data_IF_051688522574
#
_entry.id   IF_051688522574
#
_cell.length_a   1.000
_cell.length_b   1.000
_cell.length_c   1.000
_cell.angle_alpha   90.00
_cell.angle_beta   90.00
_cell.angle_gamma   90.00
#
_symmetry.space_group_name_H-M   'P 1'
#
loop_
_entity.id
_entity.type
_entity.pdbx_description
1 polymer ?
#
# COMPACT_ATOMS: atom_id res chain seq x y z
N UNK A 1 4.10 -10.48 -26.89
CA UNK A 1 4.84 -11.44 -25.68
C UNK A 1 3.76 -11.46 -24.55
N UNK A 2 3.79 -12.54 -23.37
CA UNK A 2 2.74 -12.40 -22.31
C UNK A 2 3.34 -11.49 -21.46
N UNK A 3 2.08 -10.66 -21.01
CA UNK A 3 2.80 -9.70 -19.86
C UNK A 3 3.09 -10.47 -18.81
N UNK A 4 4.12 -10.12 -18.19
CA UNK A 4 4.24 -10.60 -17.10
C UNK A 4 3.24 -10.05 -16.12
N UNK A 5 2.49 -11.18 -15.09
CA UNK A 5 1.43 -10.96 -14.41
C UNK A 5 1.68 -9.95 -12.94
N UNK A 6 1.25 -8.85 -12.83
CA UNK A 6 1.24 -7.67 -11.74
C UNK A 6 0.96 -7.49 -10.22
N UNK A 7 1.27 -7.64 -9.06
CA UNK A 7 1.02 -7.82 -7.78
C UNK A 7 1.69 -6.52 -6.95
N UNK A 8 0.35 -5.42 -6.94
CA UNK A 8 0.46 -4.24 -6.71
C UNK A 8 0.41 -3.92 -5.07
N UNK A 9 1.06 -3.34 -4.07
CA UNK A 9 0.33 -2.92 -2.84
C UNK A 9 -0.23 -1.51 -2.82
N UNK A 10 -1.37 -1.42 -2.71
CA UNK A 10 -2.52 -0.69 -2.76
C UNK A 10 -2.44 1.21 -1.77
N UNK A 11 -2.62 2.27 -2.73
CA UNK A 11 -2.25 3.21 -1.90
C UNK A 11 -3.02 3.61 -1.01
N UNK A 12 -2.77 3.81 0.55
CA UNK A 12 -3.28 3.59 1.25
C UNK A 12 -3.09 4.80 2.48
N UNK A 13 -3.73 5.97 2.63
CA UNK A 13 -3.44 7.08 3.53
C UNK A 13 -2.99 6.31 4.57
N UNK A 14 -2.34 7.05 5.39
CA UNK A 14 -1.34 7.24 6.27
C UNK A 14 -0.75 5.55 6.85
N UNK A 15 -0.63 5.01 5.62
CA UNK A 15 -0.19 3.62 5.45
C UNK A 15 1.33 3.27 4.58
N UNK A 16 0.95 3.79 3.36
CA UNK A 16 1.66 3.21 2.45
C UNK A 16 3.23 4.86 2.24
N UNK A 17 3.32 5.13 3.59
CA UNK A 17 4.45 5.54 4.24
C UNK A 17 5.94 5.13 3.75
N UNK A 18 6.97 6.19 3.59
CA UNK A 18 8.28 5.71 3.44
C UNK A 18 8.67 4.08 4.08
N UNK A 19 8.26 4.35 5.42
CA UNK A 19 8.68 3.17 6.43
C UNK A 19 8.00 1.85 5.46
N UNK A 20 6.65 2.03 5.94
CA UNK A 20 5.98 0.96 5.08
C UNK A 20 6.78 0.59 4.22
N UNK A 21 6.64 1.00 3.21
CA UNK A 21 7.02 0.87 1.58
C UNK A 21 8.07 0.31 1.43
N UNK A 22 10.15 0.51 2.31
CA UNK A 22 10.85 -0.42 2.64
C UNK A 22 10.73 -1.57 3.42
N UNK A 23 10.10 -1.22 4.03
CA UNK A 23 9.28 -2.42 4.77
C UNK A 23 9.14 -3.84 3.98
N UNK A 24 8.01 -3.52 2.75
CA UNK A 24 7.34 -3.93 1.96
C UNK A 24 8.79 -4.27 1.43
N UNK A 25 9.48 -3.75 0.31
CA UNK A 25 10.65 -3.63 -0.51
C UNK A 25 11.56 -4.84 0.55
N UNK A 26 11.94 -5.22 1.62
CA UNK A 26 12.35 -6.30 2.26
C UNK A 26 11.85 -7.76 1.97
N UNK A 27 10.76 -7.44 2.08
CA UNK A 27 10.04 -9.13 1.86
C UNK A 27 9.72 -9.21 0.41
N UNK A 28 9.22 -7.87 -0.38
CA UNK A 28 9.57 -8.81 -1.95
C UNK A 28 10.32 -7.70 -2.77
N UNK A 29 11.30 -8.18 -3.69
CA UNK A 29 12.02 -7.23 -4.88
C UNK A 29 11.16 -7.14 -5.88
N UNK A 30 9.89 -7.78 -5.94
CA UNK A 30 8.83 -7.92 -7.49
C UNK A 30 7.30 -6.99 -7.42
N UNK A 31 7.08 -6.89 -6.12
CA UNK A 31 5.95 -6.05 -6.21
C UNK A 31 5.98 -4.57 -7.05
N UNK A 32 5.09 -3.98 -7.28
CA UNK A 32 4.81 -2.61 -7.23
C UNK A 32 4.59 -1.90 -6.10
N UNK A 33 4.76 -0.87 -5.60
CA UNK A 33 4.87 -0.29 -4.79
C UNK A 33 4.20 1.50 -5.18
N UNK A 34 2.94 1.72 -4.36
CA UNK A 34 2.21 3.02 -4.69
C UNK A 34 2.11 3.93 -3.42
N UNK A 35 2.89 5.20 -3.64
CA UNK A 35 2.83 6.28 -3.03
C UNK A 35 1.18 6.27 -1.78
N UNK A 36 1.38 7.21 -1.14
CA UNK A 36 0.25 8.20 -0.75
C UNK A 36 -0.35 8.72 -1.82
N UNK A 37 -2.07 9.05 -1.39
CA UNK A 37 -2.21 9.72 -2.32
C UNK A 37 -2.23 11.51 -2.24
N UNK A 38 -1.00 12.03 -3.28
CA UNK A 38 -0.71 13.58 -2.79
C UNK A 38 -1.66 14.05 -3.42
N UNK A 39 -1.76 15.48 -2.92
CA UNK A 39 -3.17 16.41 -3.23
C UNK A 39 -2.37 17.21 -4.23
N UNK A 40 -2.89 17.22 -5.33
CA UNK A 40 -2.77 18.45 -6.45
C UNK A 40 -2.29 19.55 -6.06
N UNK A 41 -3.24 20.39 -5.16
CA UNK A 41 -3.05 21.39 -4.84
C UNK A 41 -1.66 21.52 -3.59
N UNK A 42 -1.30 20.55 -3.32
CA UNK A 42 -0.07 20.37 -2.42
C UNK A 42 1.09 20.93 -3.17
N UNK A 43 0.79 20.23 -4.40
CA UNK A 43 2.43 20.52 -5.05
C UNK A 43 2.58 21.62 -6.08
N UNK A 44 0.95 22.39 -6.07
CA UNK A 44 0.97 23.18 -7.07
C UNK A 44 1.29 24.32 -6.16
N UNK A 45 1.06 24.48 -4.59
CA UNK A 45 2.08 25.78 -3.83
C UNK A 45 2.70 25.20 -3.17
N UNK A 46 3.17 24.15 -3.30
CA UNK A 46 4.42 24.02 -2.26
C UNK A 46 5.84 24.86 -3.00
N UNK A 47 6.43 25.04 -1.81
CA UNK A 47 8.09 25.43 -2.09
C UNK A 47 8.67 24.47 -1.81
N UNK A 48 8.07 23.37 -1.01
CA UNK A 48 9.56 22.10 -1.09
C UNK A 48 8.84 20.89 -1.44
N UNK A 49 8.39 20.80 -3.20
CA UNK A 49 8.25 20.07 -3.48
C UNK A 49 8.88 18.63 -3.24
N UNK A 50 10.25 18.45 -2.89
CA UNK A 50 11.07 17.22 -2.51
C UNK A 50 10.59 16.88 -1.05
N UNK A 51 10.24 17.45 -0.33
CA UNK A 51 9.18 17.29 0.78
C UNK A 51 8.46 16.18 0.61
N UNK A 52 7.71 16.13 -0.90
CA UNK A 52 6.13 15.21 -1.14
C UNK A 52 6.93 14.14 -2.25
N UNK A 53 7.62 14.37 -2.84
CA UNK A 53 8.28 13.01 -4.07
C UNK A 53 9.23 12.56 -3.90
N UNK A 54 10.62 13.26 -2.76
CA UNK A 54 11.19 12.52 -3.09
C UNK A 54 11.31 10.99 -1.97
N UNK A 55 11.76 9.82 -3.00
CA UNK A 55 12.19 8.49 -2.30
C UNK A 55 13.22 8.17 -2.83
N UNK A 56 13.44 6.73 -2.72
CA UNK A 56 14.64 6.24 -2.46
C UNK A 56 14.63 5.08 -3.80
N UNK A 57 15.20 5.28 -4.78
CA UNK A 57 15.43 4.47 -6.21
C UNK A 57 14.62 3.02 -5.91
N UNK A 58 15.56 1.73 -4.90
CA UNK A 58 14.90 1.05 -4.60
C UNK A 58 14.15 0.53 -4.19
N UNK A 59 13.17 1.83 -4.19
CA UNK A 59 11.71 1.76 -3.97
C UNK A 59 10.78 0.80 -5.69
N UNK A 60 11.69 1.44 -6.71
CA UNK A 60 10.83 1.09 -7.97
C UNK A 60 11.11 -0.58 -7.99
N UNK A 61 9.92 -0.73 -8.84
CA UNK A 61 8.62 -0.10 -9.59
C UNK A 61 7.86 0.20 -8.21
N UNK A 62 7.57 2.07 -7.94
CA UNK A 62 6.58 2.63 -7.97
C UNK A 62 6.27 3.54 -8.10
N UNK A 63 4.69 3.48 -7.80
CA UNK A 63 3.69 4.78 -8.47
C UNK A 63 3.23 5.86 -8.09
N UNK A 64 3.14 6.95 -8.19
CA UNK A 64 2.65 8.08 -7.56
C UNK A 64 1.54 8.14 -7.63
N UNK A 65 0.34 8.13 -6.87
CA UNK A 65 -1.07 8.67 -7.04
C UNK A 65 -1.12 10.11 -6.71
N UNK A 66 -1.76 10.90 -7.38
CA UNK A 66 -2.54 12.25 -7.31
C UNK A 66 -3.87 12.24 -7.85
N UNK A 67 -4.26 12.95 -6.56
CA UNK A 67 -5.86 13.33 -6.70
C UNK A 67 -6.39 15.04 -6.66
N UNK A 68 -6.90 15.42 -7.85
CA UNK A 68 -7.14 16.51 -7.74
C UNK A 68 -8.41 16.79 -9.27
N UNK A 69 -8.81 17.93 -9.33
CA UNK A 69 -9.67 18.32 -9.97
C UNK A 69 -9.93 20.00 -10.99
N UNK A 70 -8.25 20.06 -10.53
CA UNK A 70 -7.90 20.95 -11.43
C UNK A 70 -6.63 20.80 -12.80
N UNK A 71 -7.09 20.51 -13.75
CA UNK A 71 -6.30 20.52 -15.24
C UNK A 71 -5.01 21.03 -14.73
N UNK A 72 -4.76 22.08 -14.52
CA UNK A 72 -3.91 22.88 -14.85
C UNK A 72 -2.51 22.44 -13.28
N UNK A 73 -3.65 22.40 -12.19
CA UNK A 73 -3.01 21.48 -10.79
C UNK A 73 -2.24 20.36 -10.91
N UNK A 74 -2.97 19.49 -12.03
CA UNK A 74 -2.74 17.85 -12.49
C UNK A 74 -1.43 18.21 -13.26
N UNK A 75 -1.41 19.00 -14.70
CA UNK A 75 -0.23 18.98 -15.64
C UNK A 75 0.89 19.22 -14.48
N UNK A 76 1.05 20.47 -13.97
CA UNK A 76 2.33 21.10 -13.19
C UNK A 76 2.73 19.62 -12.46
N UNK A 77 1.92 18.75 -11.55
CA UNK A 77 2.05 17.54 -10.76
C UNK A 77 2.55 16.68 -11.41
N UNK A 78 1.86 16.22 -12.57
CA UNK A 78 2.56 15.13 -13.37
C UNK A 78 3.99 15.12 -13.97
N UNK A 79 4.21 16.89 -14.21
CA UNK A 79 5.75 17.06 -15.10
C UNK A 79 6.56 16.71 -13.40
N UNK A 80 6.23 17.04 -12.35
CA UNK A 80 7.04 16.86 -11.26
C UNK A 80 7.18 15.64 -11.07
N UNK A 81 6.24 14.77 -10.79
CA UNK A 81 6.31 13.23 -10.48
C UNK A 81 7.36 12.63 -12.20
N UNK A 82 6.90 12.90 -12.97
CA UNK A 82 8.33 12.55 -13.80
C UNK A 82 9.49 12.81 -14.19
N UNK A 83 9.95 14.18 -13.13
CA UNK A 83 11.30 14.69 -13.33
C UNK A 83 11.45 13.69 -11.47
N UNK A 84 10.82 13.23 -10.67
CA UNK A 84 11.11 12.42 -9.91
C UNK A 84 11.71 11.06 -10.31
N UNK A 85 11.02 10.88 -11.34
CA UNK A 85 11.12 9.50 -11.87
C UNK A 85 9.96 8.44 -11.27
N UNK A 86 9.07 8.37 -11.19
CA UNK A 86 8.30 7.32 -10.44
C UNK A 86 7.90 6.63 -11.90
N UNK A 87 7.94 5.60 -12.04
CA UNK A 87 7.48 4.58 -12.82
C UNK A 87 6.18 4.57 -13.39
N UNK A 88 5.18 5.01 -12.85
CA UNK A 88 3.90 5.40 -13.52
C UNK A 88 3.07 6.51 -12.64
N UNK A 89 2.31 7.66 -13.20
CA UNK A 89 1.11 8.47 -12.69
C UNK A 89 -0.05 8.23 -12.20
N UNK A 90 -0.82 7.69 -11.62
CA UNK A 90 -2.26 7.27 -11.12
C UNK A 90 -2.87 8.53 -11.02
N UNK A 91 -4.48 8.44 -11.66
CA UNK A 91 -5.34 9.36 -10.69
C UNK A 91 -5.70 8.74 -9.81
N UNK A 92 -6.24 9.44 -8.78
CA UNK A 92 -7.62 8.87 -7.98
C UNK A 92 -8.67 9.56 -8.19
N UNK A 93 -9.63 8.42 -8.69
CA UNK A 93 -11.13 8.60 -8.72
C UNK A 93 -12.16 7.46 -7.90
N UNK A 94 -11.30 7.29 -6.53
CA UNK A 94 -11.75 5.99 -6.18
C UNK A 94 -12.10 6.48 -4.80
N UNK A 95 -11.42 7.34 -4.23
CA UNK A 95 -11.75 7.88 -2.94
C UNK A 95 -13.15 8.58 -2.31
N UNK A 96 -13.78 8.11 -1.16
CA UNK A 96 -15.28 8.13 -0.93
C UNK A 96 -15.28 9.58 0.29
N UNK A 97 -14.19 9.46 0.58
CA UNK A 97 -13.97 9.98 1.83
C UNK A 97 -14.86 11.95 1.70
N UNK A 98 -15.67 12.32 2.68
CA UNK A 98 -16.30 13.15 2.87
C UNK A 98 -15.35 14.76 2.21
N UNK A 99 -14.28 14.58 3.14
CA UNK A 99 -13.26 16.02 2.62
C UNK A 99 -13.11 16.06 1.46
N UNK A 100 -12.71 14.63 0.65
CA UNK A 100 -12.35 14.32 -0.60
C UNK A 100 -13.22 14.59 -1.77
N UNK A 101 -14.35 13.83 -1.80
CA UNK A 101 -15.25 13.48 -2.43
C UNK A 101 -16.63 14.71 -2.04
N UNK A 102 -16.89 15.10 -1.07
CA UNK A 102 -17.61 15.90 -0.40
C UNK A 102 -17.49 17.56 -0.71
N UNK A 103 -16.42 18.04 -0.29
CA UNK A 103 -15.91 19.29 0.07
C UNK A 103 -14.79 19.40 -0.69
N UNK A 104 -13.58 18.81 -1.10
CA UNK A 104 -12.68 19.44 -2.32
C UNK A 104 -13.14 18.52 -3.47
N UNK A 105 -14.34 18.23 -4.24
CA UNK A 105 -15.29 17.10 -5.13
C UNK A 105 -14.09 16.81 -6.00
N UNK A 106 -13.14 16.24 -5.66
CA UNK A 106 -12.30 14.75 -6.49
C UNK A 106 -12.31 13.26 -5.76
N UNK A 107 -11.79 12.28 -5.91
CA UNK A 107 -12.01 10.80 -5.47
C UNK A 107 -13.27 10.76 -6.55
N UNK A 108 -13.49 9.80 -5.70
CA UNK A 108 -14.97 8.78 -6.30
C UNK A 108 -16.01 9.82 -7.45
N UNK A 109 -16.66 10.96 -6.53
CA UNK A 109 -17.77 11.91 -6.72
C UNK A 109 -16.97 12.22 -8.80
N UNK A 110 -16.21 11.96 -9.20
CA UNK A 110 -15.23 12.12 -10.28
C UNK A 110 -15.72 11.24 -11.78
N UNK A 111 -16.63 9.80 -11.06
CA UNK A 111 -17.12 8.75 -11.74
C UNK A 111 -18.99 9.69 -12.09
N UNK A 112 -19.12 10.55 -11.50
CA UNK A 112 -20.51 11.20 -11.70
C UNK A 112 -20.08 12.40 -12.39
N UNK A 113 -19.01 13.55 -11.93
CA UNK A 113 -18.58 14.65 -12.29
C UNK A 113 -17.61 14.54 -13.98
N UNK A 114 -18.21 13.29 -14.61
CA UNK A 114 -17.28 13.10 -15.77
C UNK A 114 -16.35 13.67 -16.56
N UNK A 115 -16.87 15.08 -17.36
CA UNK A 115 -16.19 16.20 -17.81
C UNK A 115 -15.20 16.42 -17.18
N UNK A 116 -15.11 16.79 -15.82
CA UNK A 116 -13.95 16.95 -15.00
C UNK A 116 -12.84 16.03 -14.87
N UNK A 117 -13.28 14.54 -14.99
CA UNK A 117 -12.63 13.41 -14.61
C UNK A 117 -11.80 13.42 -16.56
N UNK A 118 -12.39 13.64 -17.59
CA UNK A 118 -12.17 14.05 -18.93
C UNK A 118 -11.02 15.01 -19.12
N UNK A 119 -11.30 15.97 -18.43
CA UNK A 119 -10.43 16.90 -18.50
C UNK A 119 -9.11 16.95 -18.09
N UNK A 120 -9.05 16.55 -16.70
CA UNK A 120 -7.79 15.92 -15.90
C UNK A 120 -7.35 15.31 -16.90
N UNK A 121 -7.66 13.98 -17.09
CA UNK A 121 -7.11 12.75 -17.45
C UNK A 121 -6.27 13.31 -19.08
N UNK A 122 -6.82 14.22 -19.71
CA UNK A 122 -6.30 14.84 -21.12
C UNK A 122 -4.91 15.27 -20.30
N UNK A 123 -5.46 16.31 -19.48
CA UNK A 123 -4.36 17.38 -18.87
C UNK A 123 -3.14 16.35 -18.59
N UNK A 124 -3.37 15.17 -18.21
CA UNK A 124 -1.74 14.18 -17.76
C UNK A 124 -1.62 13.34 -18.76
N UNK A 125 -1.76 13.42 -19.78
CA UNK A 125 -1.34 12.62 -21.33
C UNK A 125 -0.91 13.42 -22.00
N UNK A 126 -1.40 15.23 -22.26
CA UNK A 126 -0.70 16.04 -22.39
C UNK A 126 0.45 16.43 -22.11
N UNK A 127 0.74 16.40 -20.59
CA UNK A 127 1.70 16.42 -19.66
C UNK A 127 2.76 15.65 -19.50
N UNK A 128 2.25 13.84 -19.62
CA UNK A 128 3.62 13.29 -19.78
C UNK A 128 4.67 13.39 -20.54
N UNK A 129 5.79 12.86 -20.61
CA UNK A 129 6.72 12.30 -21.81
C UNK A 129 7.23 10.84 -22.49
N UNK A 130 7.17 10.33 -21.19
CA UNK A 130 7.36 8.91 -21.54
C UNK A 130 6.90 7.99 -20.55
N UNK A 131 6.80 8.88 -19.06
CA UNK A 131 5.86 7.81 -17.84
C UNK A 131 4.20 7.28 -18.33
N UNK A 132 4.17 5.92 -17.93
CA UNK A 132 2.64 6.21 -18.30
C UNK A 132 1.24 6.61 -16.86
N UNK A 133 0.72 7.06 -17.70
CA UNK A 133 -0.79 7.18 -16.93
C UNK A 133 -1.72 6.64 -16.70
N UNK A 134 -2.10 6.33 -15.47
CA UNK A 134 -3.17 5.07 -15.45
C UNK A 134 -4.29 6.16 -14.63
N UNK A 135 -5.61 5.88 -14.29
CA UNK A 135 -6.58 5.53 -13.68
C UNK A 135 -6.84 4.47 -13.12
N UNK A 136 -7.23 5.16 -11.21
CA UNK A 136 -7.53 3.82 -10.30
C UNK A 136 -9.12 4.29 -9.74
N UNK A 137 -10.39 3.09 -10.20
CA UNK A 137 -11.26 3.63 -9.69
C UNK A 137 -12.40 2.71 -9.13
N UNK A 138 -13.67 2.61 -9.54
CA UNK A 138 -14.64 1.85 -8.89
C UNK A 138 -15.95 1.13 -10.07
N UNK A 139 -16.74 -0.06 -9.38
CA UNK A 139 -17.24 -0.22 -10.62
C UNK A 139 -18.67 0.39 -10.50
N UNK A 140 -18.69 1.72 -9.93
CA UNK A 140 -19.98 2.75 -9.79
C UNK A 140 -19.89 3.39 -8.87
N UNK A 141 -20.91 4.62 -8.88
CA UNK A 141 -20.74 5.30 -7.65
C UNK A 141 -22.50 5.42 -7.23
N UNK A 142 -22.60 5.87 -6.30
CA UNK A 142 -24.17 5.74 -5.32
C UNK A 142 -24.62 7.18 -4.73
N UNK A 143 -24.87 8.40 -5.08
CA UNK A 143 -24.53 9.49 -4.24
C UNK A 143 -25.68 9.67 -2.99
N UNK A 144 -25.12 10.74 -2.48
CA UNK A 144 -26.26 11.42 -1.42
C UNK A 144 -27.63 11.18 -1.20
N UNK A 145 -28.21 11.80 -2.37
CA UNK A 145 -29.78 11.38 -2.64
C UNK A 145 -29.92 10.39 -2.66
N UNK A 146 -29.28 9.43 -3.22
CA UNK A 146 -29.93 8.15 -3.38
C UNK A 146 -29.50 7.92 -5.22
N UNK A 147 -29.42 8.75 -6.16
CA UNK A 147 -28.84 8.42 -7.67
C UNK A 147 -28.36 7.75 -7.53
N UNK A 148 -28.28 6.33 -8.97
CA UNK A 148 -27.06 5.62 -8.88
C UNK A 148 -26.87 5.43 -10.36
N UNK A 149 -25.18 5.56 -10.32
CA UNK A 149 -24.43 5.30 -11.60
C UNK A 149 -23.61 4.25 -11.98
N UNK A 150 -23.95 3.09 -11.38
CA UNK A 150 -23.72 1.99 -11.07
C UNK A 150 -24.29 0.99 -11.90
N UNK A 151 -24.62 1.20 -12.93
CA UNK A 151 -24.51 -0.13 -14.54
C UNK A 151 -23.40 -0.37 -15.12
N UNK A 152 -23.75 -1.01 -15.65
CA UNK A 152 -22.33 -1.68 -16.97
C UNK A 152 -22.15 -0.76 -17.81
N UNK A 153 -23.57 -0.59 -18.82
CA UNK A 153 -23.04 0.74 -19.65
C UNK A 153 -22.54 1.81 -18.78
N UNK A 154 -22.62 2.49 -17.76
CA UNK A 154 -22.25 3.56 -17.45
C UNK A 154 -21.00 3.63 -17.25
N UNK A 155 -20.13 2.27 -16.76
CA UNK A 155 -19.06 1.89 -16.20
C UNK A 155 -18.15 1.89 -17.43
N UNK A 156 -18.79 1.50 -18.78
CA UNK A 156 -18.24 1.34 -19.95
C UNK A 156 -18.02 2.47 -20.73
N UNK A 157 -19.13 3.46 -20.53
CA UNK A 157 -19.09 4.62 -21.25
C UNK A 157 -18.30 5.38 -20.30
N UNK A 158 -17.92 5.45 -19.05
CA UNK A 158 -17.14 5.91 -18.52
C UNK A 158 -15.40 5.46 -18.49
N UNK A 159 -15.34 4.82 -18.83
CA UNK A 159 -13.72 4.32 -19.36
C UNK A 159 -13.41 4.72 -20.44
N UNK A 160 -14.50 3.86 -21.76
CA UNK A 160 -14.54 5.13 -23.23
C UNK A 160 -13.98 6.12 -23.38
N UNK A 161 -14.49 6.80 -22.57
CA UNK A 161 -14.26 8.24 -22.48
C UNK A 161 -12.94 8.53 -21.74
N UNK A 162 -12.77 8.19 -20.79
CA UNK A 162 -11.59 8.37 -20.16
C UNK A 162 -9.93 7.79 -21.14
N UNK A 163 -10.14 6.88 -21.83
CA UNK A 163 -9.38 6.26 -22.94
C UNK A 163 -9.32 6.89 -24.30
N UNK A 164 -10.32 7.41 -24.79
CA UNK A 164 -10.73 8.66 -25.42
C UNK A 164 -9.70 10.00 -25.41
N UNK A 165 -8.82 9.63 -23.84
CA UNK A 165 -8.10 11.09 -23.65
C UNK A 165 -6.88 10.55 -23.40
N UNK A 166 -6.68 9.45 -23.78
CA UNK A 166 -4.89 9.02 -23.84
C UNK A 166 -4.86 7.77 -22.24
N UNK A 167 -5.53 7.87 -21.36
CA UNK A 167 -5.25 6.59 -20.54
C UNK A 167 -5.97 4.95 -20.65
N UNK A 168 -5.04 4.27 -21.01
CA UNK A 168 -4.73 2.83 -21.19
C UNK A 168 -4.91 2.24 -19.99
N UNK A 169 -4.54 2.19 -18.85
CA UNK A 169 -4.95 1.35 -17.97
C UNK A 169 -5.64 1.41 -16.50
N UNK A 170 -6.16 0.40 -15.81
CA UNK A 170 -7.34 1.29 -15.45
C UNK A 170 -6.93 -0.12 -13.98
N UNK A 171 -6.81 0.30 -12.32
CA UNK A 171 -7.09 -0.10 -11.26
C UNK A 171 -8.51 -0.12 -10.90
N UNK A 172 -9.31 -1.09 -10.82
CA UNK A 172 -10.70 -0.97 -10.46
C UNK A 172 -11.12 -2.08 -9.19
N UNK A 173 -11.40 -0.88 -8.45
CA UNK A 173 -12.08 -1.84 -7.28
C UNK A 173 -13.38 -2.13 -7.38
N UNK A 174 -13.66 -3.62 -7.19
CA UNK A 174 -14.60 -3.95 -7.70
C UNK A 174 -15.90 -4.21 -6.67
N UNK A 175 -15.74 -2.96 -5.90
CA UNK A 175 -16.83 -2.21 -5.14
C UNK A 175 -17.37 -0.92 -5.48
N UNK A 176 -18.74 -0.79 -5.48
CA UNK A 176 -18.78 0.27 -6.13
C UNK A 176 -19.07 1.74 -4.94
N UNK A 177 -19.11 2.99 -4.69
CA UNK A 177 -18.94 3.88 -3.97
C UNK A 177 -20.00 4.43 -3.63
N UNK A 178 -20.65 4.70 -2.47
CA UNK A 178 -21.70 5.49 -1.81
C UNK A 178 -20.93 6.64 -1.14
N UNK A 179 -21.77 7.76 -1.61
CA UNK A 179 -21.46 8.83 -0.87
C UNK A 179 -22.41 9.35 0.11
N UNK A 180 -22.16 10.76 1.11
CA UNK A 180 -22.82 11.20 2.47
C UNK A 180 -23.37 9.60 2.84
N UNK A 181 -23.37 8.37 2.69
CA UNK A 181 -23.99 7.52 3.72
C UNK A 181 -23.27 6.52 4.33
N UNK A 182 -21.75 6.43 3.59
CA UNK A 182 -20.56 5.57 4.39
C UNK A 182 -19.41 6.30 4.74
N UNK A 183 -18.41 5.70 5.72
CA UNK A 183 -17.19 6.03 5.94
C UNK A 183 -16.40 4.92 5.28
N UNK A 184 -15.39 5.77 4.68
CA UNK A 184 -14.36 5.22 3.84
C UNK A 184 -14.21 3.68 3.87
N UNK A 185 -13.92 3.01 5.82
CA UNK A 185 -14.01 1.82 5.93
C UNK A 185 -14.88 1.10 5.80
N UNK A 186 -16.20 2.00 5.66
CA UNK A 186 -17.61 0.66 5.46
C UNK A 186 -17.82 0.66 3.92
N UNK A 187 -17.30 1.60 3.08
CA UNK A 187 -17.23 1.74 1.14
C UNK A 187 -16.42 0.63 0.80
N UNK A 188 -15.31 -0.05 1.96
CA UNK A 188 -14.77 -1.05 1.69
C UNK A 188 -15.16 -2.57 2.03
N UNK A 189 -16.77 -2.65 2.81
CA UNK A 189 -16.88 -3.67 3.42
C UNK A 189 -17.92 -3.55 2.89
N UNK A 190 -18.99 -3.10 2.65
CA UNK A 190 -20.92 -3.38 2.63
C UNK A 190 -20.82 -3.03 1.32
N UNK A 191 -20.69 -2.17 0.85
CA UNK A 191 -21.35 -2.18 -1.33
C UNK A 191 -20.98 -3.49 -1.81
N UNK A 192 -22.03 -4.39 -2.10
CA UNK A 192 -21.02 -5.60 -2.18
C UNK A 192 -20.09 -5.70 -3.57
N UNK A 193 -18.74 -6.91 -3.46
CA UNK A 193 -17.43 -6.99 -4.57
C UNK A 193 -18.80 -7.33 -5.63
N UNK A 194 -17.68 -6.82 -6.46
CA UNK A 194 -18.21 -7.57 -8.45
C UNK A 194 -17.36 -7.81 -9.64
N UNK A 195 -16.72 -9.09 -9.40
CA UNK A 195 -15.65 -9.23 -9.96
C UNK A 195 -15.68 -9.30 -10.95
N UNK A 196 -17.32 -10.28 -12.06
CA UNK A 196 -17.60 -10.15 -13.29
C UNK A 196 -17.29 -8.66 -13.81
N UNK A 197 -18.11 -7.60 -13.48
CA UNK A 197 -17.98 -6.53 -13.81
C UNK A 197 -16.69 -6.05 -14.58
N UNK A 198 -15.21 -6.18 -13.77
CA UNK A 198 -13.95 -5.81 -13.96
C UNK A 198 -12.99 -7.02 -15.28
N UNK A 199 -13.78 -8.00 -15.01
CA UNK A 199 -13.50 -9.20 -16.01
C UNK A 199 -14.68 -8.46 -17.97
N UNK A 200 -15.61 -7.90 -17.38
CA UNK A 200 -16.33 -7.14 -18.64
C UNK A 200 -15.57 -6.30 -18.75
N UNK A 201 -15.14 -5.38 -18.56
CA UNK A 201 -14.25 -4.89 -18.85
C UNK A 201 -13.38 -4.82 -19.27
N UNK A 202 -12.66 -5.82 -19.23
CA UNK A 202 -11.41 -6.20 -19.88
C UNK A 202 -11.47 -7.04 -21.47
N UNK A 203 -13.35 -7.74 -21.52
CA UNK A 203 -13.66 -8.26 -22.76
C UNK A 203 -13.99 -6.72 -23.68
N UNK A 204 -14.37 -5.37 -23.09
CA UNK A 204 -15.23 -4.91 -23.87
C UNK A 204 -13.82 -3.56 -24.59
N UNK A 205 -12.93 -3.75 -23.60
CA UNK A 205 -11.32 -2.81 -23.88
C UNK A 205 -9.97 -3.59 -24.11
N UNK A 206 -10.02 -4.63 -25.38
CA UNK A 206 -8.81 -5.50 -25.44
C UNK A 206 -7.16 -4.61 -25.19
N UNK A 207 -7.46 -3.72 -25.71
CA UNK A 207 -6.40 -2.46 -25.98
C UNK A 207 -6.01 -1.72 -24.46
N UNK A 208 -6.94 -1.71 -23.41
CA UNK A 208 -6.80 -1.41 -22.16
C UNK A 208 -6.51 -1.99 -21.11
N UNK A 209 -5.14 -2.19 -20.46
CA UNK A 209 -5.04 -2.54 -19.05
C UNK A 209 -5.66 -2.57 -18.24
N UNK A 210 -6.23 -3.75 -17.19
CA UNK A 210 -6.36 -3.60 -16.01
C UNK A 210 -6.10 -4.56 -14.90
N UNK A 211 -6.57 -3.90 -14.14
CA UNK A 211 -5.73 -4.43 -12.41
C UNK A 211 -7.38 -4.56 -11.67
N UNK A 212 -7.49 -5.63 -11.14
CA UNK A 212 -8.43 -6.68 -10.27
C UNK A 212 -8.01 -5.61 -8.71
N UNK A 213 -8.77 -5.03 -8.23
CA UNK A 213 -8.62 -5.03 -6.79
C UNK A 213 -9.81 -5.19 -5.84
N UNK A 214 -9.73 -5.33 -4.74
CA UNK A 214 -10.76 -5.08 -3.45
C UNK A 214 -11.30 -6.82 -3.22
N UNK A 215 -11.19 -7.09 -1.33
CA UNK A 215 -11.45 -8.40 -1.42
C UNK A 215 -10.75 -9.46 -1.74
N UNK A 216 -9.28 -9.68 -2.02
CA UNK A 216 -8.14 -10.45 -2.63
C UNK A 216 -8.61 -11.11 -1.17
N UNK A 217 -8.29 -12.46 -0.91
CA UNK A 217 -7.73 -13.00 0.10
C UNK A 217 -6.27 -13.27 0.41
N UNK A 218 -5.57 -13.53 -0.43
CA UNK A 218 -4.11 -14.19 -0.05
C UNK A 218 -3.46 -14.18 -1.42
N UNK A 219 -1.99 -14.62 -1.47
CA UNK A 219 -1.77 -14.85 -2.77
C UNK A 219 -2.20 -16.21 -3.10
N UNK A 220 -2.69 -17.03 -2.99
CA UNK A 220 -3.52 -18.24 -3.53
C UNK A 220 -4.32 -17.27 -4.49
N UNK A 221 -5.56 -16.71 -4.13
CA UNK A 221 -6.12 -16.18 -4.59
C UNK A 221 -5.76 -15.08 -5.85
N UNK A 222 -4.68 -14.34 -5.79
CA UNK A 222 -3.95 -13.53 -6.40
C UNK A 222 -3.79 -14.43 -7.78
N UNK A 223 -3.09 -15.56 -7.63
CA UNK A 223 -2.32 -16.62 -8.71
C UNK A 223 -3.47 -17.24 -9.41
N UNK A 224 -5.02 -17.46 -8.94
CA UNK A 224 -5.90 -17.98 -9.18
C UNK A 224 -6.53 -17.04 -10.23
N UNK A 225 -6.46 -15.28 -10.02
CA UNK A 225 -7.04 -14.39 -10.69
C UNK A 225 -6.04 -14.13 -11.95
N UNK A 226 -4.44 -14.22 -11.62
CA UNK A 226 -3.78 -14.18 -12.88
C UNK A 226 -2.91 -14.92 -13.48
N UNK A 227 -3.92 -16.15 -13.24
CA UNK A 227 -3.21 -17.11 -14.49
C UNK A 227 -3.32 -17.28 -15.88
N UNK A 228 -1.60 -17.71 -15.97
CA UNK A 228 -1.61 -17.52 -17.78
C UNK A 228 -2.45 -18.77 -18.45
N UNK A 229 -2.69 -18.59 -19.60
CA UNK A 229 -3.43 -19.85 -20.46
C UNK A 229 -2.56 -20.81 -20.58
N UNK A 230 -2.99 -22.12 -20.21
CA UNK A 230 -2.06 -23.10 -19.85
C UNK A 230 -0.95 -23.71 -19.01
N UNK A 231 -1.55 -22.55 -17.81
CA UNK A 231 -0.65 -22.87 -16.62
C UNK A 231 -2.21 -24.25 -15.47
N UNK A 232 -1.83 -25.59 -16.17
CA UNK A 232 -2.69 -26.57 -15.30
C UNK A 232 -2.95 -26.35 -13.43
N UNK A 233 -3.85 -26.26 -13.17
CA UNK A 233 -4.69 -26.38 -11.71
C UNK A 233 -4.97 -27.82 -11.86
N UNK A 234 -4.77 -28.93 -11.10
CA UNK A 234 -5.08 -30.17 -10.71
C UNK A 234 -6.60 -30.40 -10.60
N UNK A 235 -7.47 -30.08 -11.40
CA UNK A 235 -8.81 -30.93 -11.84
C UNK A 235 -9.95 -30.48 -11.29
N UNK A 236 -11.07 -30.20 -12.18
CA UNK A 236 -12.85 -30.12 -12.42
C UNK A 236 -13.44 -28.92 -12.24
N UNK A 237 -13.04 -27.62 -12.85
CA UNK A 237 -13.63 -26.63 -13.13
C UNK A 237 -13.95 -26.18 -13.95
N UNK A 238 -12.97 -26.81 -15.41
CA UNK A 238 -14.04 -26.38 -16.74
C UNK A 238 -15.27 -26.92 -17.27
N UNK A 239 -16.39 -26.16 -16.87
CA UNK A 239 -17.05 -25.70 -17.89
C UNK A 239 -17.68 -24.15 -17.66
N UNK A 240 -17.70 -23.71 -18.61
CA UNK A 240 -18.57 -22.69 -19.35
C UNK A 240 -19.25 -21.75 -18.06
N UNK A 241 -19.01 -20.97 -17.23
CA UNK A 241 -19.67 -19.89 -16.54
C UNK A 241 -19.47 -18.75 -17.77
N UNK A 242 -20.75 -18.69 -18.41
CA UNK A 242 -21.09 -17.72 -19.17
C UNK A 242 -21.10 -16.39 -17.82
N UNK A 243 -20.85 -15.20 -18.60
CA UNK A 243 -20.88 -14.20 -17.34
C UNK A 243 -22.37 -13.28 -17.39
N UNK A 244 -22.99 -13.86 -16.70
CA UNK A 244 -24.33 -13.67 -16.45
C UNK A 244 -24.47 -12.48 -15.55
N UNK A 245 -25.78 -12.03 -15.41
CA UNK A 245 -25.75 -10.66 -14.64
C UNK A 245 -25.94 -10.89 -12.71
N UNK A 246 -25.10 -10.70 -12.29
CA UNK A 246 -25.19 -10.95 -10.90
C UNK A 246 -26.23 -10.80 -10.52
N UNK A 247 -26.95 -11.66 -9.86
CA UNK A 247 -28.16 -11.69 -8.84
C UNK A 247 -27.55 -12.13 -7.80
N UNK A 248 -28.51 -11.68 -6.68
CA UNK A 248 -28.21 -12.02 -5.10
C UNK A 248 -29.40 -13.29 -4.83
N UNK A 249 -28.98 -14.67 -4.47
CA UNK A 249 -27.75 -14.65 -4.67
C UNK A 249 -26.76 -15.63 -5.24
N UNK A 250 -25.89 -15.22 -5.45
CA UNK A 250 -24.76 -15.41 -6.79
C UNK A 250 -25.31 -16.39 -6.72
N UNK A 251 -25.52 -17.14 -8.43
CA UNK A 251 -25.40 -18.48 -8.64
C UNK A 251 -24.23 -19.35 -8.69
N UNK A 252 -23.45 -18.70 -8.84
CA UNK A 252 -21.81 -19.17 -8.62
C UNK A 252 -21.04 -19.42 -7.46
N UNK A 253 -20.49 -18.24 -7.19
CA UNK A 253 -20.50 -18.18 -5.15
C UNK A 253 -21.15 -18.44 -4.27
N UNK A 254 -22.52 -18.52 -4.56
CA UNK A 254 -23.75 -18.60 -3.59
C UNK A 254 -23.66 -17.38 -2.47
N UNK A 255 -22.96 -16.38 -2.36
CA UNK A 255 -22.65 -15.48 -1.60
C UNK A 255 -23.90 -14.46 -1.27
N UNK A 256 -24.07 -14.63 -0.19
CA UNK A 256 -25.76 -13.61 0.30
C UNK A 256 -25.92 -12.63 0.63
N UNK A 257 -24.93 -11.53 0.18
CA UNK A 257 -24.63 -10.61 0.86
C UNK A 257 -24.49 -9.53 -1.15
N UNK A 258 -24.57 -10.13 -2.05
CA UNK A 258 -24.97 -10.03 -3.11
C UNK A 258 -22.79 -9.55 -4.10
N UNK A 259 -22.34 -10.59 -3.33
CA UNK A 259 -20.92 -9.99 -3.65
C UNK A 259 -20.71 -11.46 -4.78
N UNK A 260 -19.75 -11.42 -5.86
CA UNK A 260 -19.12 -12.36 -6.40
C UNK A 260 -17.89 -11.95 -6.41
N UNK A 261 -16.91 -12.93 -6.20
CA UNK A 261 -15.38 -13.06 -6.38
C UNK A 261 -15.02 -14.27 -6.78
N UNK A 262 -15.45 -14.99 -8.09
CA UNK A 262 -15.59 -15.97 -8.58
C UNK A 262 -14.67 -15.54 -9.60
N UNK A 263 -13.41 -16.11 -9.82
CA UNK A 263 -12.00 -16.11 -11.00
C UNK A 263 -12.56 -16.84 -11.80
N UNK A 264 -12.12 -15.90 -13.13
CA UNK A 264 -12.74 -15.74 -14.72
C UNK A 264 -11.97 -17.74 -15.00
N UNK A 265 -12.89 -18.23 -15.58
CA UNK A 265 -12.23 -19.15 -15.92
C UNK A 265 -11.24 -19.33 -17.25
N UNK A 266 -10.98 -18.38 -17.75
CA UNK A 266 -10.17 -18.29 -18.55
C UNK A 266 -10.00 -16.41 -18.13
N UNK A 267 -8.05 -15.86 -17.80
CA UNK A 267 -8.16 -14.92 -17.15
C UNK A 267 -7.98 -13.87 -18.82
N UNK A 268 -8.52 -12.67 -18.51
CA UNK A 268 -8.50 -12.01 -19.55
C UNK A 268 -7.34 -11.80 -19.89
N UNK A 269 -6.20 -11.72 -21.11
CA UNK A 269 -5.03 -11.52 -21.37
C UNK A 269 -4.64 -9.84 -20.95
N UNK A 270 -5.42 -8.96 -20.56
CA UNK A 270 -5.10 -7.60 -20.38
C UNK A 270 -5.66 -7.37 -19.31
N UNK A 271 -6.16 -8.92 -18.38
CA UNK A 271 -6.05 -8.75 -17.08
C UNK A 271 -4.84 -9.39 -16.27
N UNK A 272 -4.06 -7.64 -16.02
CA UNK A 272 -2.66 -7.88 -16.41
C UNK A 272 -1.96 -8.08 -14.50
N UNK A 273 -2.96 -7.79 -13.76
CA UNK A 273 -2.91 -7.89 -12.04
C UNK A 273 -3.63 -7.62 -11.07
N UNK A 274 -3.47 -7.75 -10.14
CA UNK A 274 -4.03 -7.65 -8.63
C UNK A 274 -3.45 -6.98 -7.92
N UNK A 275 -4.25 -5.59 -6.88
CA UNK A 275 -4.03 -5.11 -6.20
C UNK A 275 -4.34 -5.49 -4.65
N UNK A 276 -3.29 -5.68 -3.78
CA UNK A 276 -3.69 -5.80 -2.71
C UNK A 276 -3.56 -4.53 -1.63
N UNK A 277 -4.49 -4.45 -0.03
CA UNK A 277 -4.10 -3.12 1.10
C UNK A 277 -4.25 -3.97 1.96
N UNK A 278 -5.19 -3.46 2.78
CA UNK A 278 -5.20 -3.91 4.06
C UNK A 278 -4.55 -5.22 5.06
N UNK A 279 -5.13 -6.06 3.71
CA UNK A 279 -4.52 -7.52 4.19
C UNK A 279 -2.94 -7.45 4.25
N UNK A 280 -1.74 -7.12 3.48
CA UNK A 280 -0.63 -6.81 2.95
C UNK A 280 -0.33 -6.10 4.20
N UNK A 281 -0.83 -5.15 4.90
CA UNK A 281 -0.43 -4.37 6.04
C UNK A 281 -0.58 -5.07 7.59
N UNK A 282 -1.79 -5.74 7.72
CA UNK A 282 -2.46 -6.44 8.62
C UNK A 282 -1.83 -7.58 9.19
N UNK A 283 -1.30 -8.06 7.94
CA UNK A 283 -0.66 -9.68 8.18
C UNK A 283 0.54 -10.16 7.08
N UNK A 284 1.52 -8.92 7.24
CA UNK A 284 2.56 -8.61 6.00
C UNK A 284 3.45 -10.34 5.67
N UNK A 285 3.13 -10.82 6.92
CA UNK A 285 4.04 -12.58 7.05
C UNK A 285 3.25 -13.58 5.85
N UNK A 286 2.16 -13.65 5.67
CA UNK A 286 1.55 -13.88 4.62
C UNK A 286 1.91 -13.64 2.63
N UNK A 287 2.32 -12.30 3.13
CA UNK A 287 2.66 -11.67 2.00
C UNK A 287 4.45 -12.09 1.75
N UNK A 288 5.23 -12.38 2.02
CA UNK A 288 6.46 -12.44 2.32
C UNK A 288 6.72 -13.52 0.98
N UNK A 289 5.72 -14.81 0.55
CA UNK A 289 6.39 -15.13 -0.51
C UNK A 289 5.61 -14.55 -1.81
N UNK A 290 5.43 -13.49 -2.17
CA UNK A 290 4.99 -12.85 -3.65
C UNK A 290 6.11 -13.05 -4.34
N UNK A 291 7.44 -12.89 -4.43
CA UNK A 291 8.46 -13.23 -5.15
C UNK A 291 8.29 -14.91 -5.45
N UNK A 292 8.52 -15.70 -4.60
CA UNK A 292 8.98 -17.12 -5.07
C UNK A 292 7.06 -17.29 -5.47
N UNK A 293 6.54 -17.19 -4.89
CA UNK A 293 4.71 -18.05 -5.23
C UNK A 293 3.99 -17.54 -5.86
N UNK A 294 3.94 -15.98 -6.34
CA UNK A 294 3.82 -15.57 -7.79
C UNK A 294 3.80 -15.26 -8.44
N UNK A 295 5.44 -14.89 -8.27
CA UNK A 295 6.22 -14.47 -9.52
C UNK A 295 7.15 -15.65 -10.21
N UNK A 296 7.50 -16.58 -9.63
CA UNK A 296 8.09 -17.71 -9.89
C UNK A 296 9.73 -17.63 -9.48
N UNK A 297 9.93 -16.75 -8.61
CA UNK A 297 11.70 -16.74 -8.13
C UNK A 297 11.70 -18.30 -7.23
N UNK A 298 13.28 -17.64 -7.67
CA UNK A 298 13.49 -19.25 -6.86
C UNK A 298 13.60 -18.93 -5.35
N UNK A 299 13.54 -17.74 -4.66
CA UNK A 299 13.61 -17.67 -3.23
C UNK A 299 12.86 -16.37 -2.89
N UNK A 300 12.53 -16.23 -1.81
CA UNK A 300 12.27 -14.29 -1.50
C UNK A 300 13.62 -14.00 -0.63
N UNK A 301 13.51 -12.32 -0.76
CA UNK A 301 14.36 -11.86 -0.14
C UNK A 301 15.23 -12.28 1.10
N UNK A 302 14.05 -12.32 2.12
CA UNK A 302 14.57 -12.69 3.38
C UNK A 302 14.05 -14.34 3.45
N UNK A 303 14.39 -14.97 4.87
CA UNK A 303 13.69 -16.62 4.62
C UNK A 303 13.28 -16.83 6.45
N UNK A 304 13.51 -15.39 7.32
CA UNK A 304 12.99 -15.58 8.49
C UNK A 304 12.67 -14.18 9.13
N UNK A 305 12.12 -13.88 10.36
CA UNK A 305 11.41 -12.67 10.82
C UNK A 305 12.81 -12.10 11.28
N UNK A 306 13.59 -12.72 11.34
CA UNK A 306 15.13 -12.10 12.03
C UNK A 306 15.73 -11.45 11.11
N UNK A 307 16.17 -11.77 10.11
CA UNK A 307 16.58 -11.24 8.16
C UNK A 307 15.29 -10.13 8.40
N UNK A 308 14.22 -10.52 8.70
CA UNK A 308 13.46 -9.13 8.20
C UNK A 308 13.34 -7.74 9.11
N UNK A 309 13.42 -7.86 10.21
CA UNK A 309 13.38 -7.29 11.22
C UNK A 309 14.85 -6.34 11.55
N UNK A 310 16.12 -7.08 11.24
CA UNK A 310 17.11 -6.22 11.15
C UNK A 310 17.58 -5.88 10.33
N UNK A 311 16.89 -6.26 8.69
CA UNK A 311 17.19 -4.89 7.55
C UNK A 311 16.67 -4.12 7.66
N UNK A 312 15.56 -4.02 8.44
CA UNK A 312 14.46 -2.90 8.27
C UNK A 312 15.05 -1.93 9.57
N UNK A 313 15.56 -2.77 10.61
CA UNK A 313 16.53 -1.81 11.78
C UNK A 313 17.26 -0.43 11.00
N UNK A 314 18.07 -1.64 10.10
CA UNK A 314 19.12 -0.90 9.52
C UNK A 314 18.97 0.45 8.62
N UNK A 315 17.70 -0.01 7.75
CA UNK A 315 17.25 1.03 7.36
C UNK A 315 16.68 2.28 8.17
N UNK A 316 15.80 1.82 9.01
CA UNK A 316 15.49 2.81 9.90
C UNK A 316 16.46 3.78 10.71
N UNK A 317 17.84 3.03 10.99
CA UNK A 317 19.12 3.66 11.64
C UNK A 317 19.59 5.15 10.85
N UNK A 318 19.48 4.47 8.94
CA UNK A 318 19.69 5.27 7.78
C UNK A 318 18.97 6.22 7.74
N UNK A 319 17.56 6.44 8.18
CA UNK A 319 16.57 7.51 8.00
C UNK A 319 15.75 8.37 9.17
N UNK A 320 16.35 7.71 10.44
CA UNK A 320 16.18 8.07 11.97
C UNK A 320 17.32 7.58 12.68
N UNK A 321 18.66 7.79 12.74
CA UNK A 321 19.53 8.02 13.22
C UNK A 321 19.27 8.27 15.22
N UNK A 322 20.00 7.59 15.91
CA UNK A 322 19.66 7.61 17.35
C UNK A 322 20.53 8.22 18.04
N UNK A 323 20.20 8.92 18.98
CA UNK A 323 20.41 10.06 19.91
C UNK A 323 20.10 10.20 21.04
N UNK A 324 20.35 9.05 21.93
CA UNK A 324 20.34 8.51 23.42
C UNK A 324 21.18 9.61 24.06
N UNK A 325 22.02 10.50 23.61
CA UNK A 325 23.60 11.10 24.24
C UNK A 325 23.56 12.39 24.18
N UNK A 326 22.31 13.13 23.97
CA UNK A 326 22.11 14.64 23.83
C UNK A 326 21.58 14.93 25.40
N UNK A 327 22.34 15.35 26.29
CA UNK A 327 21.92 16.10 28.18
C UNK A 327 21.32 17.37 27.89
N UNK A 328 19.55 17.25 27.36
CA UNK A 328 18.96 18.54 28.03
C UNK A 328 17.86 18.41 27.91
N UNK A 329 17.36 18.58 29.47
CA UNK A 329 15.99 18.27 29.21
C UNK A 329 14.61 19.21 28.57
N UNK A 330 15.28 20.33 28.32
CA UNK A 330 14.74 21.72 27.54
C UNK A 330 14.67 21.03 25.77
N UNK A 331 15.55 19.56 25.42
CA UNK A 331 15.25 19.34 24.09
C UNK A 331 14.27 18.35 23.39
N UNK A 332 13.34 18.03 24.61
CA UNK A 332 12.51 16.95 24.44
C UNK A 332 11.13 17.69 23.38
N UNK A 333 10.89 18.99 22.90
CA UNK A 333 9.44 19.37 22.40
C UNK A 333 10.52 20.05 20.89
N UNK A 334 11.40 20.27 20.98
CA UNK A 334 12.02 20.89 19.45
C UNK A 334 13.35 19.67 19.62
N UNK A 335 13.96 19.31 18.78
CA UNK A 335 15.31 19.10 18.29
C UNK A 335 15.62 18.43 16.64
N UNK A 336 16.39 19.16 16.30
CA UNK A 336 16.80 18.87 14.92
C UNK A 336 18.41 18.37 14.40
N UNK A 337 18.28 17.82 13.15
CA UNK A 337 19.74 17.33 13.06
C UNK A 337 20.25 17.69 11.71
N UNK A 338 21.79 18.02 11.30
CA UNK A 338 22.75 17.35 12.14
C UNK A 338 23.69 18.37 12.22
N UNK A 339 24.90 17.67 13.05
CA UNK A 339 26.53 18.21 12.67
C UNK A 339 27.15 16.94 13.94
N UNK A 340 27.66 15.76 13.73
CA UNK A 340 28.14 15.45 14.12
C UNK A 340 29.32 15.51 15.33
N UNK A 341 29.16 16.35 16.47
CA UNK A 341 30.36 16.55 17.48
C UNK A 341 30.32 15.66 18.67
N UNK A 342 30.87 14.51 18.69
CA UNK A 342 30.97 13.98 20.30
C UNK A 342 32.35 14.31 21.22
N UNK A 343 32.29 15.15 21.62
CA UNK A 343 32.72 15.69 22.91
C UNK A 343 32.52 14.53 24.10
N UNK A 344 32.75 13.52 24.45
CA UNK A 344 32.56 12.95 25.53
C UNK A 344 34.05 12.96 26.34
N UNK A 345 34.38 14.38 27.00
CA UNK A 345 35.08 14.39 28.96
C UNK A 345 33.96 13.66 29.63
N UNK A 346 34.51 12.13 30.19
CA UNK A 346 33.72 11.74 31.17
C UNK A 346 32.13 11.28 30.76
N UNK A 347 32.07 9.99 30.86
CA UNK A 347 30.94 9.35 30.70
C UNK A 347 29.67 9.22 29.76
N UNK A 348 30.14 8.03 28.67
CA UNK A 348 29.25 7.57 27.63
C UNK A 348 27.87 7.56 28.30
N UNK A 349 26.87 7.56 27.24
CA UNK A 349 25.17 6.60 27.75
C UNK A 349 25.43 5.37 27.12
N UNK A 350 25.23 4.76 28.47
CA UNK A 350 25.32 3.26 29.00
C UNK A 350 24.07 2.67 28.40
N UNK A 351 23.16 3.47 27.50
CA UNK A 351 22.42 2.93 26.41
C UNK A 351 23.17 2.69 25.12
N UNK A 352 23.80 3.91 24.96
CA UNK A 352 24.69 4.28 23.71
C UNK A 352 25.32 2.92 23.53
N UNK A 353 26.09 2.79 24.75
CA UNK A 353 26.89 1.42 25.07
C UNK A 353 26.43 -0.21 24.29
N UNK A 354 25.27 0.09 24.76
CA UNK A 354 24.64 -1.36 25.22
C UNK A 354 24.44 -1.83 23.79
N UNK A 355 24.32 -0.53 22.76
CA UNK A 355 23.54 -0.72 21.44
C UNK A 355 24.85 -1.01 20.35
N UNK A 356 26.05 -0.08 20.16
CA UNK A 356 27.00 0.14 19.39
C UNK A 356 28.43 -0.96 19.74
N UNK A 357 27.86 -1.62 21.23
CA UNK A 357 29.15 -2.29 21.98
C UNK A 357 30.24 -1.38 21.97
N UNK A 358 31.75 -1.20 22.53
CA UNK A 358 32.39 0.02 22.40
C UNK A 358 32.50 0.37 21.45
N UNK A 359 32.49 2.25 21.36
CA UNK A 359 32.63 3.27 20.33
C UNK A 359 33.91 2.96 19.43
N UNK A 360 33.25 2.52 18.14
CA UNK A 360 34.22 2.46 16.92
C UNK A 360 34.12 4.13 16.07
N UNK A 361 35.18 5.00 16.81
CA UNK A 361 35.47 6.21 16.21
C UNK A 361 35.27 5.92 14.63
N UNK A 362 34.66 7.07 14.38
CA UNK A 362 34.45 7.49 12.56
C UNK A 362 35.33 8.93 13.08
N UNK A 363 36.76 8.13 12.45
CA UNK A 363 37.81 9.30 12.12
C UNK A 363 37.65 10.51 11.33
N UNK A 364 36.54 10.02 10.53
CA UNK A 364 36.68 11.45 9.38
C UNK A 364 35.56 12.34 9.14
N UNK A 365 35.07 14.02 9.38
CA UNK A 365 34.13 14.47 9.66
C UNK A 365 34.04 15.07 8.38
N UNK A 366 34.59 14.94 6.64
CA UNK A 366 34.27 15.53 5.61
C UNK A 366 34.00 15.65 4.78
N UNK A 367 32.95 14.32 4.61
CA UNK A 367 32.19 13.62 3.76
C UNK A 367 30.45 13.51 3.84
N UNK A 368 30.26 14.18 4.56
CA UNK A 368 28.86 14.60 4.48
C UNK A 368 28.16 15.79 4.14
N UNK A 369 27.42 15.39 2.87
CA UNK A 369 27.13 15.83 1.89
C UNK A 369 26.35 17.45 2.34
N UNK A 370 26.64 18.55 2.14
CA UNK A 370 25.61 19.38 2.12
C UNK A 370 24.23 19.59 1.21
N UNK A 371 23.11 19.22 1.48
CA UNK A 371 22.14 19.20 1.66
C UNK A 371 21.25 20.23 2.48
N UNK A 372 20.80 21.41 1.90
CA UNK A 372 19.30 22.06 3.10
C UNK A 372 18.83 21.08 3.68
N UNK A 373 19.41 21.76 5.53
CA UNK A 373 18.55 22.56 6.08
C UNK A 373 17.72 22.32 6.95
N UNK A 374 16.72 20.99 6.57
CA UNK A 374 15.75 20.63 7.25
C UNK A 374 15.76 19.72 8.30
N UNK A 375 15.58 20.15 9.66
CA UNK A 375 15.79 19.27 10.60
C UNK A 375 15.02 18.58 11.48
N UNK A 376 14.54 16.98 11.02
CA UNK A 376 13.47 16.35 11.40
C UNK A 376 14.02 16.05 12.89
N UNK A 377 12.18 15.69 13.41
CA UNK A 377 12.01 16.02 14.54
C UNK A 377 11.57 14.45 15.01
N UNK A 378 12.22 13.76 15.79
CA UNK A 378 11.10 12.04 16.42
C UNK A 378 10.10 12.47 17.21
N UNK A 379 9.12 12.27 16.42
CA UNK A 379 7.66 12.52 16.98
C UNK A 379 7.22 11.40 17.11
N UNK A 380 5.67 11.06 18.45
CA UNK A 380 5.15 9.95 17.85
C UNK A 380 4.67 9.73 16.89
N UNK A 381 4.42 10.19 15.88
CA UNK A 381 3.91 10.22 14.41
C UNK A 381 5.03 9.04 13.61
N UNK A 382 6.06 9.68 14.30
CA UNK A 382 7.65 9.04 13.08
C UNK A 382 7.81 7.84 13.83
N UNK A 383 7.40 7.38 15.45
CA UNK A 383 7.41 6.12 16.21
C UNK A 383 6.48 5.21 15.29
N UNK A 384 4.87 5.96 15.35
CA UNK A 384 3.87 4.85 14.96
C UNK A 384 4.08 4.43 13.38
N UNK A 385 4.41 5.15 12.71
CA UNK A 385 5.00 5.03 11.17
C UNK A 385 5.98 3.84 10.99
N UNK A 386 7.08 3.87 12.08
CA UNK A 386 7.57 2.67 11.74
C UNK A 386 7.69 1.59 12.19
N UNK A 387 6.69 1.47 13.43
CA UNK A 387 6.36 0.18 14.46
C UNK A 387 5.10 -0.14 13.45
N UNK A 388 3.96 0.41 12.83
CA UNK A 388 2.86 0.00 12.22
C UNK A 388 2.90 -1.19 11.32
N UNK A 389 4.32 -1.43 10.47
CA UNK A 389 4.44 -2.34 9.18
C UNK A 389 4.87 -3.25 10.19
N UNK A 390 5.33 -3.25 11.10
CA UNK A 390 6.39 -4.83 11.41
C UNK A 390 5.24 -5.88 12.26
N UNK A 391 3.51 -5.07 13.01
CA UNK A 391 3.26 -5.41 13.84
C UNK A 391 2.92 -6.87 13.73
N UNK A 392 2.47 -7.59 12.23
CA UNK A 392 1.60 -8.80 12.21
C UNK A 392 2.74 -9.24 11.73
N UNK A 393 4.36 -9.02 11.69
CA UNK A 393 4.82 -10.20 11.18
C UNK A 393 5.71 -11.65 11.59
N UNK A 394 4.39 -11.67 13.04
CA UNK A 394 4.37 -12.75 13.82
C UNK A 394 3.01 -13.40 13.58
N UNK A 395 2.19 -13.15 12.65
CA UNK A 395 0.48 -13.38 12.63
C UNK A 395 0.54 -15.10 12.29
N UNK A 396 -0.13 -15.82 12.68
CA UNK A 396 -0.54 -17.01 13.01
C UNK A 396 0.50 -17.87 14.40
N UNK A 397 1.57 -16.82 14.84
CA UNK A 397 2.58 -17.43 16.31
C UNK A 397 1.99 -16.57 17.21
N UNK A 398 1.81 -18.04 18.16
CA UNK A 398 1.80 -17.63 19.79
C UNK A 398 1.89 -16.29 19.87
N UNK A 399 3.15 -15.70 19.90
CA UNK A 399 4.02 -14.92 20.40
C UNK A 399 3.55 -13.19 19.90
N UNK A 400 2.58 -13.12 18.89
CA UNK A 400 1.96 -12.00 17.69
C UNK A 400 1.71 -11.14 18.86
N UNK A 401 0.50 -11.13 19.94
CA UNK A 401 0.24 -10.38 20.65
C UNK A 401 1.33 -10.19 22.21
N UNK A 402 2.19 -10.54 22.18
CA UNK A 402 3.67 -10.37 23.09
C UNK A 402 4.26 -9.67 22.41
N UNK A 403 4.41 -9.65 21.23
CA UNK A 403 5.36 -8.53 20.58
C UNK A 403 4.82 -7.47 19.96
N UNK A 404 3.96 -7.20 19.98
CA UNK A 404 2.93 -5.68 19.55
C UNK A 404 2.82 -4.97 21.19
N UNK A 405 2.81 -5.60 22.40
CA UNK A 405 2.16 -5.45 23.33
C UNK A 405 3.48 -4.40 24.11
N UNK A 406 4.78 -5.33 23.15
CA UNK A 406 6.61 -5.01 23.99
C UNK A 406 6.72 -3.74 23.32
N UNK A 407 6.10 -3.59 21.92
CA UNK A 407 6.89 -2.53 21.20
C UNK A 407 6.03 -1.38 21.64
N UNK A 408 5.04 -1.57 21.97
CA UNK A 408 3.78 -0.54 22.23
C UNK A 408 4.41 0.27 23.92
N UNK A 409 4.87 -0.82 24.83
CA UNK A 409 5.19 -0.68 26.19
C UNK A 409 6.49 0.13 25.94
N UNK A 410 7.56 -0.34 24.98
CA UNK A 410 8.73 0.31 24.54
C UNK A 410 8.45 1.91 24.02
N UNK A 411 7.53 2.06 22.85
CA UNK A 411 7.28 3.53 22.50
C UNK A 411 6.83 4.40 23.55
N UNK A 412 6.14 4.11 24.37
CA UNK A 412 5.49 4.56 25.61
C UNK A 412 6.73 5.35 26.65
N UNK A 413 7.72 4.32 26.84
CA UNK A 413 8.95 4.55 27.49
C UNK A 413 9.72 5.74 27.13
N UNK A 414 9.69 7.11 27.74
CA UNK A 414 10.25 8.38 26.77
C UNK A 414 12.31 8.27 26.91
N UNK A 415 12.25 7.22 27.95
CA UNK A 415 14.22 6.53 27.23
C UNK A 415 14.52 5.95 26.38
N UNK A 416 13.85 5.25 26.06
CA UNK A 416 13.77 4.36 25.22
C UNK A 416 13.04 4.63 23.75
N UNK A 417 12.02 5.72 23.71
CA UNK A 417 11.35 5.87 22.44
C UNK A 417 12.41 7.11 21.69
N UNK A 418 13.15 8.18 23.09
CA UNK A 418 14.35 8.81 22.51
C UNK A 418 15.73 8.39 21.84
N UNK A 419 15.86 6.71 21.42
CA UNK A 419 16.68 5.72 21.14
C UNK A 419 16.11 5.60 19.74
N UNK A 420 15.04 6.11 18.92
CA UNK A 420 14.73 5.69 18.20
C UNK A 420 13.72 4.72 17.49
N UNK A 421 13.65 4.35 16.66
CA UNK A 421 12.24 3.05 16.22
C UNK A 421 13.35 2.33 15.87
N UNK A 422 14.30 1.92 15.35
CA UNK A 422 15.02 0.97 15.19
C UNK A 422 16.12 0.36 16.81
N UNK A 423 15.78 1.30 17.72
CA UNK A 423 16.51 0.85 19.03
C UNK A 423 15.21 -0.04 19.56
N UNK A 424 14.11 0.31 19.99
CA UNK A 424 12.67 0.50 20.13
C UNK A 424 12.37 -1.36 19.59
N UNK A 425 12.87 -1.60 18.19
CA UNK A 425 12.45 -2.92 17.18
C UNK A 425 13.76 -3.71 17.90
N UNK A 426 14.82 -3.40 18.10
CA UNK A 426 15.79 -4.14 18.62
C UNK A 426 15.53 -4.73 20.02
N UNK A 427 14.84 -3.68 20.85
CA UNK A 427 14.71 -4.09 22.62
C UNK A 427 13.60 -5.24 22.17
N UNK A 428 12.20 -5.09 21.33
CA UNK A 428 11.78 -5.81 20.99
C UNK A 428 11.97 -7.31 20.39
N UNK A 429 12.69 -7.21 19.82
CA UNK A 429 13.46 -8.51 18.99
C UNK A 429 14.33 -9.53 20.57
N UNK A 430 14.62 -8.70 21.19
CA UNK A 430 15.23 -9.23 22.19
C UNK A 430 14.67 -9.99 23.06
N UNK A 431 13.39 -9.79 23.50
CA UNK A 431 12.20 -10.01 24.49
C UNK A 431 11.51 -11.75 23.25
N UNK A 432 11.82 -11.60 22.20
CA UNK A 432 11.39 -13.03 21.48
C UNK A 432 12.11 -14.15 21.51
N UNK A 433 11.96 -15.47 22.01
CA UNK A 433 12.74 -16.64 21.34
C UNK A 433 13.36 -16.76 20.17
N UNK A 434 14.95 -17.24 20.19
CA UNK A 434 15.33 -17.55 18.89
C UNK A 434 14.83 -18.09 18.17
N UNK A 435 14.09 -19.37 18.43
CA UNK A 435 13.86 -20.14 17.40
C UNK A 435 12.62 -19.93 16.58
N UNK A 436 11.55 -18.83 17.54
CA UNK A 436 10.52 -18.33 16.61
C UNK A 436 11.39 -17.30 15.47
N UNK A 437 11.86 -16.21 15.89
CA UNK A 437 12.49 -15.34 14.82
C UNK A 437 13.03 -15.95 13.65
N UNK A 438 14.09 -17.34 13.89
CA UNK A 438 15.23 -18.18 12.85
C UNK A 438 14.13 -18.53 12.52
N UNK A 439 12.83 -19.28 12.96
CA UNK A 439 11.76 -20.08 12.15
C UNK A 439 11.56 -19.51 10.75
N UNK A 440 11.61 -20.57 9.85
CA UNK A 440 11.17 -19.52 8.04
C UNK A 440 9.74 -19.23 8.45
N UNK A 441 9.89 -18.87 7.21
CA UNK A 441 8.53 -17.91 6.92
C UNK A 441 6.83 -19.35 6.33
N UNK A 442 6.10 -19.49 6.73
CA UNK A 442 5.25 -20.98 6.28
C UNK A 442 5.28 -20.14 4.47
N UNK A 443 5.44 -21.17 3.67
CA UNK A 443 4.66 -21.24 2.31
C UNK A 443 3.86 -21.10 2.17
N UNK A 444 3.19 -20.36 1.13
CA UNK A 444 1.57 -20.05 0.46
C UNK A 444 0.89 -21.64 0.66
N UNK A 445 1.57 -22.42 0.00
CA UNK A 445 1.21 -23.47 -0.26
C UNK A 445 0.75 -24.71 1.26
N UNK A 446 1.56 -24.36 2.07
CA UNK A 446 1.46 -25.23 3.37
C UNK A 446 0.37 -24.16 4.05
N UNK A 447 0.06 -23.19 3.88
CA UNK A 447 -1.01 -22.80 4.87
C UNK A 447 -2.51 -22.98 4.81
N UNK A 448 -2.63 -23.25 5.69
CA UNK A 448 -4.08 -24.39 6.51
C UNK A 448 -5.29 -22.96 5.64
N UNK A 449 -5.81 -22.99 4.56
CA UNK A 449 -6.70 -21.77 3.72
C UNK A 449 -8.28 -22.54 4.81
N UNK A 450 -8.60 -23.74 5.31
CA UNK A 450 -9.48 -24.01 6.32
C UNK A 450 -9.80 -22.50 7.25
N UNK A 451 -8.72 -21.84 7.36
CA UNK A 451 -8.72 -20.79 8.31
C UNK A 451 -8.93 -19.37 7.43
N UNK A 452 -8.50 -19.67 5.99
CA UNK A 452 -9.03 -17.98 5.11
C UNK A 452 -10.21 -18.00 4.72
N UNK A 453 -11.26 -19.00 5.69
CA UNK A 453 -12.49 -18.94 5.36
C UNK A 453 -13.39 -17.45 6.74
N UNK A 454 -11.80 -16.60 7.35
CA UNK A 454 -12.00 -15.53 8.18
C UNK A 454 -12.01 -14.50 7.50
N UNK A 455 -12.08 -14.48 6.00
CA UNK A 455 -12.11 -12.97 5.13
C UNK A 455 -13.24 -13.00 4.65
N UNK A 456 -14.03 -13.62 5.23
CA UNK A 456 -15.81 -12.64 4.76
C UNK A 456 -15.74 -12.17 5.89
N UNK A 457 -16.16 -11.32 5.38
CA UNK A 457 -16.44 -10.06 6.62
C UNK A 457 -17.15 -10.25 7.80
N UNK A 458 -17.15 -9.17 8.65
CA UNK A 458 -17.81 -9.79 9.69
C UNK A 458 -19.06 -9.77 9.59
N UNK A 459 -19.97 -11.11 9.77
CA UNK A 459 -21.12 -11.22 9.88
C UNK A 459 -21.51 -9.90 11.06
N UNK A 460 -22.65 -9.37 10.43
CA UNK A 460 -22.86 -8.24 11.11
C UNK A 460 -23.52 -8.26 12.34
N UNK A 461 -22.72 -8.91 13.57
CA UNK A 461 -23.21 -9.11 14.86
C UNK A 461 -21.99 -8.06 15.65
N UNK A 462 -22.20 -6.93 16.15
CA UNK A 462 -21.19 -6.29 16.97
C UNK A 462 -20.24 -5.00 16.39
N UNK A 463 -20.73 -4.03 16.16
CA UNK A 463 -19.87 -3.00 15.91
C UNK A 463 -19.35 -2.89 17.57
N UNK A 464 -18.28 -3.06 17.79
CA UNK A 464 -17.58 -2.74 19.05
C UNK A 464 -16.58 -1.46 18.84
N UNK A 465 -16.33 -0.62 18.88
CA UNK A 465 -16.19 0.34 18.79
C UNK A 465 -14.16 0.34 19.43
N UNK A 466 -13.03 -0.23 18.83
CA UNK A 466 -11.90 -0.06 19.12
C UNK A 466 -11.65 1.50 19.92
N UNK A 467 -11.06 2.06 21.31
CA UNK A 467 -11.26 3.23 21.60
C UNK A 467 -9.57 3.92 21.09
#
# INVERSE_FOLDING_TARGET
>A
MATTKQFHIAPMLDVSTTEFLHFVRILSKRCILWTEMIVDETLWYSQDVDHHLSFSKELSPIICQIGGRTPEYIAKGVEQMEMYGYDEVNLNIDCPSSRVSGKRKFGAILMHDKETAYEVVQAMNENTKEIPISVKTRVGIELEDGEAFDTMDHLIGFIEDLRSRGCYKFYIHARKCVIGGLSPAQNRLVPPLNYPRVYELCNNFPDCEFILNGGIPGLAASKLICKDVGEETNSNCESSIKMQEHVVPCKVCNASNGSCTVPPNITPPNLTGVMLGRAVMDNPSMFWDIDRYFYGEANNPCKNRRQVLEQYCDFLNSIYSRRCCDSEETVTSKIPSPKFQMFVESGGCNICKSYHGEPKYITNPTEINKSTGSKMKITSRVIDRSLRPILGIFFGCRMNKGFRRECDRLSRDKSIRNCGPAFIIKKAISTMPAELLDMPFTKTEDIDNSSLNVFVGPTLDGCQTFP
#
